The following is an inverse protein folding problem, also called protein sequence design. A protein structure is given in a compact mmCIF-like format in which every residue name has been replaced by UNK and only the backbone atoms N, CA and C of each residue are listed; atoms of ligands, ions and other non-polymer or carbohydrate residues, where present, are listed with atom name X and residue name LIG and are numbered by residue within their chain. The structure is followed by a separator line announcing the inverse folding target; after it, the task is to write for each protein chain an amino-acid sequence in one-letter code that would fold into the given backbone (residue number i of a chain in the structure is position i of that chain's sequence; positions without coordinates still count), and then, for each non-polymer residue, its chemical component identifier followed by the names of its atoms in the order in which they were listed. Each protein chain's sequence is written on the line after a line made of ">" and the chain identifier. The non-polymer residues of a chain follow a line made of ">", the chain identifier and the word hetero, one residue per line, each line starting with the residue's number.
data_IF_155434556656
#
_entry.id   IF_155434556656
#
_cell.length_a   1.000
_cell.length_b   1.000
_cell.length_c   1.000
_cell.angle_alpha   90.00
_cell.angle_beta   90.00
_cell.angle_gamma   90.00
#
_symmetry.space_group_name_H-M   'P 1'
#
loop_
_entity.id
_entity.type
_entity.pdbx_description
1 polymer ?
#
# COMPACT_ATOMS: atom_id res chain seq x y z
N UNK A 1 7.94 6.74 11.10
CA UNK A 1 7.25 5.91 10.08
C UNK A 1 6.52 7.27 9.58
N UNK A 2 6.84 7.19 8.20
CA UNK A 2 6.44 9.13 7.57
C UNK A 2 5.45 8.30 6.20
N UNK A 3 4.12 8.64 6.74
CA UNK A 3 2.99 7.98 5.74
C UNK A 3 1.87 9.23 5.30
N UNK A 4 2.03 9.78 4.35
CA UNK A 4 0.80 10.84 3.70
C UNK A 4 -0.59 10.11 2.50
N UNK A 5 -0.93 10.35 2.89
CA UNK A 5 -2.75 10.06 2.25
C UNK A 5 -3.20 11.19 1.27
N UNK A 6 -2.91 11.09 0.01
CA UNK A 6 -3.84 12.11 -0.54
C UNK A 6 -5.47 11.41 -0.26
N UNK A 7 -6.30 12.22 0.32
CA UNK A 7 -7.76 11.88 0.73
C UNK A 7 -8.93 12.84 -0.80
N UNK A 8 -9.15 12.14 -0.89
CA UNK A 8 -10.05 12.41 -2.16
C UNK A 8 -11.61 12.60 -2.18
N UNK A 9 -12.32 12.61 -1.06
CA UNK A 9 -13.23 12.39 -0.16
C UNK A 9 -14.71 11.89 -0.88
N UNK A 10 -14.08 10.86 -0.96
CA UNK A 10 -15.06 9.77 -2.02
C UNK A 10 -15.50 8.53 -1.38
N UNK A 11 -14.73 8.76 -0.14
CA UNK A 11 -15.48 7.51 1.22
C UNK A 11 -16.30 7.45 2.26
N UNK A 12 -17.31 7.09 2.11
CA UNK A 12 -17.80 6.67 3.53
C UNK A 12 -17.46 7.08 4.94
N UNK A 13 -16.96 8.08 5.69
CA UNK A 13 -16.27 8.53 6.55
C UNK A 13 -16.41 7.42 7.89
N UNK A 14 -17.57 6.72 8.17
CA UNK A 14 -17.26 5.63 9.20
C UNK A 14 -16.74 4.70 8.63
N UNK A 15 -16.25 4.03 7.44
CA UNK A 15 -15.55 2.95 7.35
C UNK A 15 -14.36 2.77 6.42
N UNK A 16 -13.85 4.62 6.50
CA UNK A 16 -12.59 5.01 6.02
C UNK A 16 -11.28 4.73 6.72
N UNK A 17 -10.51 4.05 6.10
CA UNK A 17 -9.59 3.03 7.06
C UNK A 17 -8.73 4.26 7.09
N UNK A 18 -8.56 5.27 6.39
CA UNK A 18 -7.55 6.33 6.25
C UNK A 18 -8.09 7.30 7.79
N UNK A 19 -8.94 7.41 7.38
CA UNK A 19 -9.79 8.35 9.03
C UNK A 19 -9.23 7.57 10.26
N UNK A 20 -9.39 6.56 10.32
CA UNK A 20 -8.87 5.58 11.51
C UNK A 20 -7.73 5.67 11.90
N UNK A 21 -6.55 5.72 10.59
CA UNK A 21 -5.06 5.45 11.14
C UNK A 21 -4.59 7.10 11.13
N UNK A 22 -5.19 8.14 10.57
CA UNK A 22 -4.97 9.57 10.89
C UNK A 22 -5.55 9.76 12.37
N UNK A 23 -6.18 9.08 13.10
CA UNK A 23 -6.30 9.37 14.54
C UNK A 23 -5.23 8.62 15.36
N UNK A 24 -4.46 7.54 14.52
CA UNK A 24 -2.91 6.78 15.15
C UNK A 24 -1.93 8.12 15.44
N UNK A 25 -2.34 9.43 14.78
CA UNK A 25 -1.15 10.23 14.77
C UNK A 25 0.08 9.85 14.30
N UNK A 26 0.25 8.92 13.39
CA UNK A 26 1.44 9.08 12.60
C UNK A 26 1.54 8.88 11.36
N UNK A 27 -0.32 9.44 10.38
CA UNK A 27 -0.42 9.65 9.46
C UNK A 27 -0.81 11.06 8.94
N UNK A 28 -0.39 11.47 7.42
CA UNK A 28 -0.87 12.90 7.32
C UNK A 28 -1.11 12.67 6.07
N UNK A 29 -2.58 13.28 6.42
CA UNK A 29 -3.87 13.41 5.53
C UNK A 29 -3.48 15.11 4.96
N UNK A 30 -3.39 14.80 2.92
CA UNK A 30 -3.78 16.19 2.57
C UNK A 30 -4.88 15.93 1.61
N UNK A 31 -5.25 16.84 1.17
CA UNK A 31 -6.75 17.16 0.03
C UNK A 31 -5.75 17.80 -1.34
N UNK A 32 -4.65 17.89 -1.07
CA UNK A 32 -3.57 18.34 -2.67
C UNK A 32 -2.57 17.58 -3.34
N UNK A 33 -2.82 17.03 -4.37
CA UNK A 33 -1.50 16.16 -4.92
C UNK A 33 0.17 16.73 -4.53
N UNK A 34 0.20 18.39 -4.89
CA UNK A 34 1.87 19.27 -4.31
C UNK A 34 1.97 19.09 -2.86
N UNK A 35 1.20 18.31 -2.02
CA UNK A 35 1.49 18.24 -0.43
C UNK A 35 2.11 16.68 -0.58
N UNK A 36 2.26 15.85 -1.21
CA UNK A 36 2.62 14.65 -1.28
C UNK A 36 4.26 15.03 -0.90
N UNK A 37 4.88 14.12 -0.36
CA UNK A 37 6.44 14.59 -0.29
C UNK A 37 7.31 13.97 -1.19
N UNK A 38 7.99 15.19 -1.86
CA UNK A 38 9.37 14.77 -2.49
C UNK A 38 10.08 13.58 -2.18
N UNK A 39 10.31 12.32 -3.43
CA UNK A 39 11.33 11.09 -3.28
C UNK A 39 10.23 10.06 -2.24
N UNK A 40 9.32 10.13 -1.76
CA UNK A 40 8.44 9.07 -1.23
C UNK A 40 7.84 8.26 -2.41
N UNK A 41 7.61 6.52 -1.57
CA UNK A 41 7.19 6.03 -2.39
C UNK A 41 5.78 5.73 -3.08
N UNK A 42 5.28 6.25 -4.44
CA UNK A 42 3.91 6.79 -4.30
C UNK A 42 3.19 5.51 -4.57
N UNK A 43 2.14 4.77 -4.46
CA UNK A 43 1.28 3.12 -4.11
C UNK A 43 0.59 3.95 -5.58
N UNK A 44 0.46 3.19 -5.97
CA UNK A 44 -0.19 3.45 -7.96
C UNK A 44 -0.21 2.41 -8.58
N UNK A 45 -1.96 1.89 -8.53
CA UNK A 45 -2.46 0.85 -9.32
C UNK A 45 -1.91 0.67 -10.84
N UNK A 46 -1.64 1.54 -10.99
CA UNK A 46 -1.49 1.48 -12.59
C UNK A 46 0.43 1.43 -13.30
N UNK A 47 0.86 1.73 -11.74
CA UNK A 47 2.48 1.53 -11.98
C UNK A 47 3.41 0.14 -12.06
N UNK A 48 4.53 0.41 -13.39
CA UNK A 48 4.57 -0.82 -14.11
C UNK A 48 5.44 -1.61 -13.14
N UNK A 49 6.56 -0.42 -12.50
CA UNK A 49 7.24 -1.50 -11.43
C UNK A 49 6.57 -1.67 -10.03
N UNK A 50 6.82 -3.07 -9.57
CA UNK A 50 6.25 -3.38 -8.52
C UNK A 50 7.04 -2.84 -7.02
N UNK A 51 6.53 -2.53 -6.00
CA UNK A 51 7.27 -2.68 -4.54
C UNK A 51 8.33 -3.23 -4.06
N UNK A 52 9.56 -3.19 -4.47
CA UNK A 52 10.54 -4.33 -3.58
C UNK A 52 11.20 -4.11 -2.26
N UNK A 53 12.21 -4.67 -2.38
CA UNK A 53 13.32 -4.01 -0.91
C UNK A 53 14.12 -3.28 -1.54
N UNK A 54 14.52 -2.73 -2.68
CA UNK A 54 15.21 -1.68 -3.30
C UNK A 54 14.87 -0.38 -3.00
N UNK A 55 13.29 -0.65 -1.98
CA UNK A 55 12.57 0.81 -1.99
C UNK A 55 12.51 0.82 -0.88
N UNK A 56 13.74 0.32 0.17
CA UNK A 56 13.44 0.55 1.90
C UNK A 56 13.98 1.98 1.82
N UNK A 57 15.57 2.16 1.18
CA UNK A 57 15.75 3.99 1.33
C UNK A 57 14.76 4.76 1.59
N UNK A 58 14.16 4.53 0.25
CA UNK A 58 13.06 5.63 -0.31
C UNK A 58 11.89 6.00 0.76
N UNK A 59 11.72 4.80 1.59
CA UNK A 59 10.31 4.70 2.40
C UNK A 59 11.32 4.86 3.81
N UNK A 60 12.39 4.87 3.98
CA UNK A 60 12.60 5.05 5.58
C UNK A 60 12.77 6.89 5.25
N UNK A 61 13.66 7.63 4.59
CA UNK A 61 13.52 8.45 4.05
C UNK A 61 12.57 9.52 3.86
N UNK A 62 11.40 8.91 2.75
CA UNK A 62 10.98 9.83 2.31
C UNK A 62 9.12 9.55 2.65
N UNK A 63 9.16 8.31 3.33
CA UNK A 63 7.90 7.96 3.59
C UNK A 63 7.13 6.93 2.34
N UNK A 64 5.97 6.99 2.82
CA UNK A 64 4.84 6.18 2.09
C UNK A 64 4.17 7.48 1.33
N UNK A 65 3.35 7.55 0.12
CA UNK A 65 1.96 8.24 -0.52
C UNK A 65 1.17 7.44 -1.17
N UNK A 66 0.47 7.45 -0.79
CA UNK A 66 -1.04 6.52 -1.10
C UNK A 66 -2.44 7.85 -1.70
N UNK A 67 -2.73 7.34 -2.21
CA UNK A 67 -4.49 7.39 -2.96
C UNK A 67 -5.45 6.92 -2.02
N UNK A 68 -6.06 7.40 -1.36
CA UNK A 68 -7.52 7.06 -0.56
C UNK A 68 -9.06 7.16 -1.62
N UNK A 69 -8.74 6.82 -2.36
CA UNK A 69 -9.90 6.51 -3.26
C UNK A 69 -11.01 5.06 -3.24
N UNK A 70 -12.15 5.28 -3.93
CA UNK A 70 -12.97 4.05 -3.97
C UNK A 70 -12.80 3.30 -5.61
N UNK A 71 -12.27 1.99 -5.13
CA UNK A 71 -11.93 1.37 -6.32
C UNK A 71 -13.27 1.26 -7.76
N UNK A 72 -14.38 1.25 -7.35
CA UNK A 72 -15.28 1.71 -8.29
C UNK A 72 -14.68 3.25 -9.17
N UNK A 73 -13.90 4.11 -9.17
CA UNK A 73 -13.68 5.48 -9.21
C UNK A 73 -12.33 5.16 -10.18
N UNK A 74 -11.03 4.15 -9.18
CA UNK A 74 -9.64 4.24 -9.77
C UNK A 74 -9.80 4.38 -11.11
N UNK A 75 -10.09 4.26 -11.96
CA UNK A 75 -9.84 4.46 -13.50
C UNK A 75 -9.74 5.97 -13.67
N UNK A 76 -10.57 6.84 -13.07
CA UNK A 76 -10.26 8.84 -12.87
C UNK A 76 -9.17 8.54 -12.38
N UNK A 77 -8.45 8.15 -11.51
CA UNK A 77 -7.14 8.20 -10.78
C UNK A 77 -5.81 8.11 -12.01
N UNK A 78 -5.97 7.07 -12.90
CA UNK A 78 -4.90 7.12 -13.54
C UNK A 78 -4.55 8.37 -14.36
N UNK A 79 -3.36 8.68 -14.19
CA UNK A 79 -2.49 9.83 -14.60
C UNK A 79 -2.49 11.26 -13.11
N UNK A 80 -3.09 11.32 -12.13
CA UNK A 80 -3.16 12.03 -11.37
C UNK A 80 -1.77 12.29 -10.78
N UNK A 81 -1.26 11.37 -11.30
CA UNK A 81 0.51 11.53 -10.54
C UNK A 81 1.53 11.31 -11.67
N UNK A 82 0.77 12.06 -12.80
CA UNK A 82 1.03 11.99 -13.89
C UNK A 82 2.64 13.02 -13.81
N UNK A 83 3.74 12.78 -13.83
CA UNK A 83 5.18 13.62 -13.59
C UNK A 83 5.30 13.30 -11.91
N UNK A 84 4.99 12.88 -11.62
CA UNK A 84 5.48 12.58 -10.16
C UNK A 84 6.46 10.85 -10.11
N UNK A 85 8.19 11.13 -9.87
CA UNK A 85 8.68 9.65 -9.57
C UNK A 85 8.27 8.79 -8.47
N UNK A 86 9.08 7.06 -8.43
CA UNK A 86 8.90 6.44 -7.43
C UNK A 86 7.44 6.03 -7.53
N UNK A 87 6.46 5.70 -8.81
CA UNK A 87 5.50 5.37 -8.83
C UNK A 87 5.80 3.70 -8.35
N UNK A 88 4.57 2.97 -7.52
CA UNK A 88 4.97 1.56 -7.33
C UNK A 88 3.67 0.61 -7.41
N UNK A 89 3.18 -0.18 -7.83
CA UNK A 89 2.30 -0.81 -7.77
C UNK A 89 2.85 -2.05 -6.54
N UNK A 90 1.85 -3.18 -6.18
CA UNK A 90 1.49 -3.85 -4.79
C UNK A 90 1.51 -5.16 -5.83
N UNK A 91 2.26 -5.74 -5.34
CA UNK A 91 1.86 -7.39 -5.97
C UNK A 91 0.67 -8.20 -5.53
N UNK A 92 0.09 -8.96 -6.00
CA UNK A 92 -0.43 -10.11 -5.94
C UNK A 92 -0.65 -10.37 -4.78
N UNK A 93 -1.53 -10.03 -4.22
CA UNK A 93 -2.06 -10.13 -1.99
C UNK A 93 -3.74 -10.16 -2.42
N UNK A 94 -4.14 -10.94 -1.33
CA UNK A 94 -5.59 -11.14 -1.11
C UNK A 94 -5.90 -10.33 0.25
N UNK A 95 -7.48 -9.18 -0.41
CA UNK A 95 -7.49 -8.69 0.81
C UNK A 95 -8.15 -9.17 2.08
N UNK A 96 -8.45 -8.43 3.20
CA UNK A 96 -8.97 -9.03 4.45
C UNK A 96 -10.07 -8.35 5.11
N UNK A 97 -9.98 -6.96 4.41
CA UNK A 97 -10.98 -5.87 4.90
C UNK A 97 -12.12 -6.21 4.66
N UNK A 98 -13.02 -5.76 5.53
CA UNK A 98 -14.60 -6.19 5.25
C UNK A 98 -15.26 -5.82 4.23
N UNK A 99 -14.59 -5.31 3.21
CA UNK A 99 -15.50 -4.86 1.86
C UNK A 99 -15.03 -5.32 0.90
N UNK A 100 -13.80 -5.81 1.27
CA UNK A 100 -13.14 -7.00 0.10
C UNK A 100 -12.41 -7.67 0.34
N UNK A 101 -13.17 -8.29 1.35
CA UNK A 101 -12.71 -9.91 1.70
C UNK A 101 -12.41 -10.87 1.16
N UNK A 102 -11.40 -11.50 0.71
CA UNK A 102 -11.01 -12.91 -0.50
C UNK A 102 -10.76 -11.78 -1.46
N UNK A 103 -10.87 -11.04 -2.04
CA UNK A 103 -10.65 -10.42 -3.29
C UNK A 103 -9.13 -9.83 -3.68
N UNK A 104 -8.95 -10.58 -4.24
CA UNK A 104 -7.01 -10.50 -4.95
C UNK A 104 -7.05 -9.15 -5.57
N UNK A 105 -5.76 -8.61 -5.39
CA UNK A 105 -5.70 -6.99 -5.85
C UNK A 105 -6.43 -5.64 -5.03
N UNK A 106 -7.45 -6.01 -4.40
CA UNK A 106 -8.38 -4.96 -4.22
C UNK A 106 -7.96 -4.67 -2.74
N UNK A 107 -7.03 -4.60 -1.85
CA UNK A 107 -6.62 -4.14 -1.00
C UNK A 107 -7.26 -2.52 -0.38
N UNK A 108 -7.24 -2.24 0.86
CA UNK A 108 -7.49 -0.98 1.51
C UNK A 108 -6.37 -0.65 1.35
N UNK A 109 -6.43 1.18 1.80
CA UNK A 109 -5.10 1.83 1.68
C UNK A 109 -4.61 1.69 2.96
N UNK A 110 -5.20 0.70 4.16
CA UNK A 110 -4.23 0.42 5.14
C UNK A 110 -3.43 -1.02 4.73
N UNK A 111 -3.85 -1.92 4.35
CA UNK A 111 -3.49 -3.01 3.33
C UNK A 111 -2.16 -2.46 2.77
N UNK A 112 -2.43 -1.66 1.75
CA UNK A 112 -1.69 -1.20 0.75
C UNK A 112 -0.53 -1.07 1.39
N UNK A 113 -0.27 -0.44 2.37
CA UNK A 113 0.59 0.50 3.02
C UNK A 113 1.56 -0.60 3.91
N UNK A 114 0.49 -1.70 4.48
CA UNK A 114 1.29 -2.36 5.74
C UNK A 114 1.92 -3.39 5.14
N UNK A 115 1.58 -3.66 3.31
CA UNK A 115 1.93 -4.46 2.69
C UNK A 115 3.01 -3.83 1.85
N UNK A 116 3.40 -2.50 1.92
CA UNK A 116 4.34 -1.90 1.29
C UNK A 116 5.80 -1.99 2.40
N UNK A 117 5.54 -1.80 3.88
CA UNK A 117 6.43 -1.99 4.75
C UNK A 117 6.68 -3.32 4.94
N UNK A 118 5.98 -4.21 5.00
CA UNK A 118 6.16 -5.63 5.15
C UNK A 118 7.19 -6.03 4.03
N UNK A 119 7.19 -5.62 2.67
CA UNK A 119 8.11 -5.81 1.60
C UNK A 119 9.59 -5.32 1.40
N UNK A 120 9.35 -4.25 1.92
CA UNK A 120 10.73 -3.69 2.60
C UNK A 120 11.20 -3.45 3.15
N UNK A 121 10.95 -4.91 4.50
CA UNK A 121 11.63 -5.31 5.61
C UNK A 121 11.15 -4.58 6.75
N UNK A 122 10.59 -3.69 6.67
CA UNK A 122 9.81 -2.77 7.96
C UNK A 122 8.76 -3.37 8.64
N UNK A 123 8.46 -4.83 9.03
CA UNK A 123 7.77 -5.72 9.56
C UNK A 123 7.06 -5.00 10.75
N UNK A 124 7.61 -4.38 11.45
CA UNK A 124 7.26 -3.64 12.88
C UNK A 124 6.50 -2.66 12.33
N UNK A 125 6.36 -1.84 11.62
CA UNK A 125 5.38 -0.74 10.94
C UNK A 125 4.42 -1.40 10.46
N UNK A 126 4.22 -2.38 9.59
CA UNK A 126 3.25 -2.73 8.83
C UNK A 126 2.07 -3.62 10.12
N UNK A 127 2.73 -4.42 11.29
CA UNK A 127 2.01 -4.56 12.34
C UNK A 127 1.67 -3.83 12.90
N UNK A 128 2.17 -2.81 13.15
CA UNK A 128 1.33 -1.17 14.22
C UNK A 128 0.21 -1.01 13.08
N UNK A 129 0.33 -0.51 11.82
CA UNK A 129 -0.77 -0.46 11.10
C UNK A 129 -1.97 -1.27 10.96
N UNK A 130 -1.56 -2.24 11.41
CA UNK A 130 -2.71 -3.31 10.95
C UNK A 130 -3.37 -3.72 12.49
N UNK A 131 -3.21 -3.20 13.26
CA UNK A 131 -3.28 -3.70 14.78
C UNK A 131 -4.73 -2.57 14.99
N UNK A 132 -4.56 -1.38 14.22
CA UNK A 132 -5.89 -0.47 14.51
C UNK A 132 -6.82 -1.19 14.12
N UNK A 133 -6.85 -2.44 13.89
CA UNK A 133 -8.21 -2.78 12.58
C UNK A 133 -8.17 -4.53 13.16
N UNK A 134 -9.54 -4.75 13.74
CA UNK A 134 -9.96 -5.83 14.23
C UNK A 134 -9.26 -7.09 13.45
N UNK A 135 -10.19 -6.62 11.88
CA UNK A 135 -9.22 -7.77 10.62
C UNK A 135 -7.82 -7.48 10.38
N UNK A 136 -7.38 -6.79 10.66
CA UNK A 136 -5.65 -6.29 10.45
C UNK A 136 -4.82 -7.16 10.28
N UNK A 137 -4.77 -8.26 11.90
CA UNK A 137 -3.61 -9.47 11.89
C UNK A 137 -3.73 -10.11 11.19
N UNK A 138 -5.14 -10.19 10.38
CA UNK A 138 -5.54 -11.88 9.71
C UNK A 138 -5.45 -11.38 8.23
N UNK A 139 -4.95 -9.80 7.84
CA UNK A 139 -4.61 -9.78 6.44
C UNK A 139 -2.88 -10.37 6.59
N UNK A 140 -2.45 -10.32 7.58
CA UNK A 140 -0.88 -10.30 7.35
C UNK A 140 -0.48 -11.67 7.97
N UNK A 141 -1.18 -12.61 8.37
CA UNK A 141 -1.59 -14.13 8.51
C UNK A 141 -1.73 -14.35 7.27
N UNK A 142 -3.04 -14.08 6.59
CA UNK A 142 -3.23 -14.54 5.10
C UNK A 142 -2.49 -13.98 3.71
N UNK A 143 -1.71 -13.34 4.16
CA UNK A 143 -0.64 -13.23 2.98
C UNK A 143 0.58 -12.99 3.52
N UNK A 144 1.13 -14.18 4.22
CA UNK A 144 2.33 -14.71 5.32
C UNK A 144 3.04 -14.86 4.25
N UNK A 145 2.86 -16.23 3.10
CA UNK A 145 3.59 -16.83 2.62
C UNK A 145 4.12 -16.05 1.53
N UNK A 146 3.04 -15.07 1.24
CA UNK A 146 3.36 -14.22 -0.22
C UNK A 146 4.30 -13.02 0.32
N UNK A 147 4.25 -12.31 1.76
CA UNK A 147 4.66 -11.08 2.43
C UNK A 147 6.17 -11.65 2.64
N UNK A 148 6.27 -13.03 2.79
CA UNK A 148 7.74 -13.16 3.39
C UNK A 148 8.63 -13.38 1.94
N UNK A 149 7.78 -13.86 1.39
CA UNK A 149 8.74 -13.97 -0.51
C UNK A 149 9.13 -12.98 -0.87
N UNK A 150 8.07 -11.91 -1.27
CA UNK A 150 8.52 -10.77 -1.55
C UNK A 150 9.56 -9.83 -1.03
N UNK A 151 9.55 -10.12 0.54
CA UNK A 151 10.45 -9.36 1.23
C UNK A 151 12.00 -10.17 1.30
N UNK A 152 12.04 -10.88 0.75
CA UNK A 152 13.34 -12.07 0.67
C UNK A 152 14.03 -11.59 -1.06
N UNK A 153 12.76 -10.90 -2.10
CA UNK A 153 13.60 -10.87 -3.43
C UNK A 153 14.12 -9.44 -3.02
N UNK A 154 15.49 -9.47 -4.06
CA UNK A 154 16.08 -8.34 -4.46
C UNK A 154 15.51 -7.25 -5.19
N UNK A 155 14.88 -7.10 -6.22
CA UNK A 155 14.54 -6.45 -6.88
C UNK A 155 13.31 -6.34 -7.69
N UNK A 156 12.81 -5.37 -8.31
CA UNK A 156 10.40 -5.60 -8.36
C UNK A 156 10.94 -6.79 -9.43
N UNK A 157 11.53 -6.79 -10.10
CA UNK A 157 11.77 -7.89 -11.42
C UNK A 157 11.49 -9.08 -10.68
N UNK A 158 12.25 -9.67 -9.41
CA UNK A 158 12.14 -10.76 -8.70
C UNK A 158 10.69 -10.74 -7.99
N UNK A 159 10.38 -9.82 -7.46
CA UNK A 159 9.26 -9.73 -7.02
C UNK A 159 7.78 -10.12 -7.66
N UNK A 160 8.07 -9.39 -9.06
CA UNK A 160 6.67 -10.17 -10.15
C UNK A 160 7.06 -11.68 -10.74
N UNK A 161 8.37 -12.33 -10.66
CA UNK A 161 8.91 -13.31 -10.53
C UNK A 161 8.23 -14.42 -9.69
N UNK A 162 8.25 -14.22 -8.56
CA UNK A 162 7.71 -14.80 -7.54
C UNK A 162 6.36 -14.91 -7.32
N UNK A 163 5.37 -13.40 -7.38
CA UNK A 163 3.96 -13.56 -7.98
C UNK A 163 3.88 -14.27 -9.09
N UNK A 164 4.18 -14.27 -10.21
CA UNK A 164 3.84 -15.34 -11.45
C UNK A 164 3.91 -17.09 -10.93
N UNK A 165 4.95 -17.38 -10.79
CA UNK A 165 5.07 -18.79 -9.85
C UNK A 165 3.65 -19.11 -8.85
N UNK A 166 3.75 -17.62 -8.03
CA UNK A 166 2.38 -17.99 -6.97
C UNK A 166 0.98 -18.23 -7.75
N UNK A 167 1.04 -17.48 -9.34
CA UNK A 167 -0.72 -17.08 -9.52
C UNK A 167 -0.70 -18.54 -10.80
N UNK A 168 0.64 -18.87 -11.35
CA UNK A 168 0.95 -19.98 -12.16
C UNK A 168 0.39 -21.39 -12.35
N UNK A 169 0.72 -21.80 -10.75
CA UNK A 169 0.84 -23.12 -10.03
C UNK A 169 -0.30 -23.41 -10.15
#
# INVERSE_FOLDING_TARGET
>A
MKVTIYHAEQCDRRKCTTIRMAKGGNIKVVNKLNMLPVGAIILDPFAEKAVSPEDCEAVEENGIAALDCSWKKIDNSSGLFKGKKNHRSLPFLVAANPTNYGKPCILSTAEAISATFNIVGLKNNAIHIMSQFKWGPHFLKLNEELLEAYSHAKTSMEVVNIQNEFIGG
#
